data_IF_911635615114
#
_entry.id   IF_911635615114
#
_cell.length_a   1.000
_cell.length_b   1.000
_cell.length_c   1.000
_cell.angle_alpha   90.00
_cell.angle_beta   90.00
_cell.angle_gamma   90.00
#
_symmetry.space_group_name_H-M   'P 1'
#
loop_
_entity.id
_entity.type
_entity.pdbx_description
1 polymer ?
#
# COMPACT_ATOMS: atom_id res chain seq x y z
N UNK A 1 -8.93 -18.77 2.04
CA UNK A 1 -9.81 -18.28 3.23
C UNK A 1 -9.83 -16.86 3.60
N UNK A 2 -10.16 -16.12 4.03
CA UNK A 2 -10.11 -15.02 4.56
C UNK A 2 -8.10 -14.72 4.97
N UNK A 3 -7.95 -15.00 5.78
CA UNK A 3 -6.61 -15.30 6.12
C UNK A 3 -5.47 -15.79 4.76
N UNK A 4 -6.03 -16.32 3.67
CA UNK A 4 -4.80 -16.97 2.95
C UNK A 4 -4.98 -15.00 2.00
N UNK A 5 -6.06 -15.19 1.93
CA UNK A 5 -6.16 -13.74 1.00
C UNK A 5 -5.86 -12.68 1.40
N UNK A 6 -5.62 -12.43 2.86
CA UNK A 6 -4.86 -11.04 3.50
C UNK A 6 -3.38 -11.52 3.40
N UNK A 7 -3.01 -12.97 3.24
CA UNK A 7 -1.77 -13.10 3.17
C UNK A 7 -1.13 -12.63 1.90
N UNK A 8 -1.97 -13.22 1.42
CA UNK A 8 -1.66 -12.94 -0.53
C UNK A 8 -1.31 -11.19 -0.85
N UNK A 9 -2.67 -10.24 -0.23
CA UNK A 9 -2.65 -9.22 -0.10
C UNK A 9 -1.32 -8.55 0.40
N UNK A 10 -1.04 -8.91 1.75
CA UNK A 10 0.00 -8.45 2.60
C UNK A 10 1.17 -8.64 1.54
N UNK A 11 1.44 -10.24 0.98
CA UNK A 11 3.02 -10.25 0.35
C UNK A 11 2.82 -9.03 -1.46
N UNK A 12 1.53 -9.04 -1.92
CA UNK A 12 1.33 -8.60 -2.70
C UNK A 12 1.82 -6.48 -2.75
N UNK A 13 1.15 -6.30 -0.90
CA UNK A 13 0.90 -4.92 -1.17
C UNK A 13 2.46 -4.12 -0.96
N UNK A 14 3.06 -4.83 -0.13
CA UNK A 14 4.49 -4.49 0.23
C UNK A 14 5.49 -3.61 -0.79
N UNK A 15 5.52 -4.44 -2.07
CA UNK A 15 6.79 -3.70 -2.99
C UNK A 15 5.98 -2.57 -3.33
N UNK A 16 4.15 -3.00 -3.61
CA UNK A 16 3.57 -1.61 -4.10
C UNK A 16 3.40 -0.37 -2.95
N UNK A 17 3.68 -0.65 -1.99
CA UNK A 17 3.52 0.48 -1.11
C UNK A 17 5.30 1.21 -0.89
N UNK A 18 6.21 0.14 -0.74
CA UNK A 18 7.46 0.78 -1.28
C UNK A 18 7.45 1.48 -2.38
N UNK A 19 7.34 0.89 -3.57
CA UNK A 19 7.50 1.97 -4.69
C UNK A 19 6.81 3.13 -4.44
N UNK A 20 5.89 2.81 -4.09
CA UNK A 20 4.88 4.31 -4.29
C UNK A 20 5.72 5.59 -3.06
N UNK A 21 5.87 5.50 -2.09
CA UNK A 21 6.75 6.20 -0.97
C UNK A 21 8.32 5.97 -1.42
N UNK A 22 8.94 5.28 -1.82
CA UNK A 22 10.43 5.52 -1.80
C UNK A 22 10.38 6.25 -3.51
N UNK A 23 9.55 5.90 -4.67
CA UNK A 23 10.27 6.46 -5.53
C UNK A 23 9.34 7.14 -6.77
N UNK A 24 8.01 6.71 -6.60
CA UNK A 24 6.76 7.79 -6.74
C UNK A 24 5.96 8.82 -6.79
N UNK A 25 5.97 8.36 -5.37
CA UNK A 25 5.73 9.98 -4.86
C UNK A 25 7.01 11.21 -4.54
N UNK A 26 7.77 10.66 -4.45
CA UNK A 26 8.84 11.90 -4.66
C UNK A 26 9.03 12.33 -6.10
N UNK A 27 8.53 11.97 -7.26
CA UNK A 27 8.67 12.07 -8.59
C UNK A 27 7.30 13.06 -8.64
N UNK A 28 6.73 12.53 -8.42
CA UNK A 28 4.97 13.23 -8.53
C UNK A 28 5.28 14.36 -7.57
N UNK A 29 5.80 14.72 -6.76
CA UNK A 29 5.73 15.83 -6.00
C UNK A 29 6.09 17.18 -6.90
N UNK A 30 6.77 17.26 -7.64
CA UNK A 30 7.17 18.01 -8.69
C UNK A 30 5.52 18.79 -9.80
N UNK A 31 4.51 17.95 -9.61
CA UNK A 31 3.35 17.58 -9.88
C UNK A 31 2.16 18.19 -9.07
N UNK A 32 2.20 17.56 -7.81
CA UNK A 32 1.38 17.60 -6.64
C UNK A 32 1.76 18.26 -5.57
N UNK A 33 3.06 18.79 -5.33
CA UNK A 33 3.52 19.64 -4.22
C UNK A 33 3.60 18.57 -3.18
N UNK A 34 2.74 19.74 -1.85
CA UNK A 34 2.94 19.39 -0.68
C UNK A 34 1.03 17.84 -0.11
N UNK A 35 0.95 18.12 -1.56
CA UNK A 35 -0.51 17.17 -1.78
C UNK A 35 0.24 15.34 -2.01
N UNK A 36 1.54 15.10 -1.89
CA UNK A 36 2.14 14.00 -1.41
C UNK A 36 1.90 13.70 -0.51
N UNK A 37 2.06 14.76 0.77
CA UNK A 37 2.32 13.96 1.86
C UNK A 37 1.45 13.54 2.74
N UNK A 38 -0.01 13.87 1.85
CA UNK A 38 -1.69 13.51 2.14
C UNK A 38 -1.62 11.88 1.43
N UNK A 39 -0.74 11.69 0.89
CA UNK A 39 -0.99 10.25 0.04
C UNK A 39 -0.17 8.96 0.61
N UNK A 40 0.51 9.85 1.42
CA UNK A 40 1.92 9.14 2.72
C UNK A 40 1.25 9.09 3.55
N UNK A 41 0.37 9.69 4.65
CA UNK A 41 -0.82 10.11 5.01
C UNK A 41 -1.79 8.75 4.93
N UNK A 42 -2.20 8.81 3.58
CA UNK A 42 -3.48 7.77 3.93
C UNK A 42 -2.74 6.09 3.80
N UNK A 43 -1.73 5.62 3.66
CA UNK A 43 -0.91 5.08 3.48
C UNK A 43 -0.72 4.55 5.15
N UNK A 44 -0.70 5.38 5.91
CA UNK A 44 -0.45 5.09 7.10
C UNK A 44 -1.72 4.61 7.83
N UNK A 45 -3.02 5.23 7.37
CA UNK A 45 -3.98 4.40 7.82
C UNK A 45 -4.29 2.61 7.16
N UNK A 46 -3.95 2.99 5.73
CA UNK A 46 -4.11 1.49 5.54
C UNK A 46 -3.24 0.90 6.04
N UNK A 47 -1.89 1.07 6.30
CA UNK A 47 -1.08 -0.03 7.22
C UNK A 47 -1.62 -0.19 8.58
N UNK A 48 -2.35 0.84 9.73
CA UNK A 48 -3.38 0.35 10.67
C UNK A 48 -4.12 -0.22 10.31
N UNK A 49 -5.12 -0.12 9.63
CA UNK A 49 -6.32 -1.07 9.50
C UNK A 49 -5.61 -2.89 8.60
N UNK A 50 -4.31 -2.93 7.90
CA UNK A 50 -4.16 -4.01 7.47
C UNK A 50 -3.69 -5.07 8.83
N UNK A 51 -2.90 -4.03 9.79
CA UNK A 51 -2.96 -4.44 11.21
C UNK A 51 -3.85 -5.01 11.89
N UNK A 52 -5.12 -4.14 12.16
CA UNK A 52 -6.13 -4.97 12.58
C UNK A 52 -6.62 -5.77 11.69
N UNK A 53 -6.95 -5.80 10.38
CA UNK A 53 -7.24 -7.02 10.06
C UNK A 53 -6.45 -8.46 10.41
N UNK A 54 -4.96 -8.44 10.50
CA UNK A 54 -4.19 -9.22 10.69
C UNK A 54 -4.33 -10.23 12.09
N UNK A 55 -4.43 -9.13 13.06
CA UNK A 55 -4.96 -9.09 14.01
C UNK A 55 -6.05 -9.91 14.21
N UNK A 56 -7.19 -9.84 13.84
CA UNK A 56 -8.43 -10.69 13.81
C UNK A 56 -8.29 -11.71 13.42
N UNK A 57 -8.11 -12.22 11.77
CA UNK A 57 -7.98 -12.84 11.20
C UNK A 57 -6.81 -14.18 12.10
N UNK A 58 -5.91 -13.35 12.96
CA UNK A 58 -5.38 -14.45 13.51
C UNK A 58 -6.05 -15.35 14.56
N UNK A 59 -7.03 -14.93 14.57
CA UNK A 59 -8.52 -15.22 15.59
C UNK A 59 -8.75 -16.93 15.22
N UNK A 60 -8.79 -17.94 16.37
CA UNK A 60 -9.51 -19.10 16.10
C UNK A 60 -11.24 -19.02 15.56
N UNK A 61 -11.98 -18.18 16.35
CA UNK A 61 -13.15 -17.32 16.62
C UNK A 61 -13.43 -15.77 16.12
N UNK A 62 -14.28 -15.60 15.67
CA UNK A 62 -14.70 -13.79 16.10
C UNK A 62 -16.05 -13.83 16.49
N UNK A 63 -16.46 -12.90 16.79
CA UNK A 63 -17.68 -12.20 17.42
C UNK A 63 -18.10 -11.36 16.07
N UNK A 64 -19.50 -11.15 16.17
CA UNK A 64 -20.14 -10.30 15.13
C UNK A 64 -19.49 -9.44 14.94
N UNK A 65 -19.41 -8.43 16.10
CA UNK A 65 -18.52 -6.73 16.04
C UNK A 65 -17.00 -6.87 15.48
N UNK A 66 -16.23 -8.31 16.09
CA UNK A 66 -15.07 -8.16 15.35
C UNK A 66 -14.95 -9.11 13.60
N UNK A 67 -16.11 -9.76 13.17
CA UNK A 67 -16.31 -9.72 11.90
C UNK A 67 -16.70 -8.37 11.41
N UNK A 68 -17.54 -7.81 11.66
CA UNK A 68 -17.99 -6.35 10.94
C UNK A 68 -16.56 -5.21 11.22
N UNK A 69 -15.71 -5.25 11.87
CA UNK A 69 -14.64 -4.41 12.27
C UNK A 69 -13.77 -5.22 11.10
N UNK A 70 -13.84 -6.54 10.39
CA UNK A 70 -12.96 -7.12 9.73
C UNK A 70 -13.28 -6.49 8.27
N UNK A 71 -14.44 -6.60 8.67
CA UNK A 71 -15.35 -6.57 6.81
C UNK A 71 -14.40 -4.88 6.60
N UNK A 72 -14.79 -3.84 7.91
CA UNK A 72 -14.89 -2.55 7.19
C UNK A 72 -13.47 -2.21 7.32
N UNK A 73 -12.40 -3.24 7.86
CA UNK A 73 -10.79 -2.60 7.22
C UNK A 73 -10.88 -3.73 6.27
N UNK A 74 -11.15 -4.07 5.25
CA UNK A 74 -10.98 -4.96 4.22
C UNK A 74 -11.63 -3.76 3.32
N UNK A 75 -12.47 -3.48 3.48
CA UNK A 75 -13.30 -2.23 2.59
C UNK A 75 -12.31 -0.80 2.48
N UNK A 76 -12.00 0.05 4.00
CA UNK A 76 -11.01 0.36 4.04
C UNK A 76 -9.39 -0.03 3.08
N UNK A 77 -8.89 -0.99 2.86
CA UNK A 77 -7.89 -1.42 2.02
C UNK A 77 -8.32 -0.76 0.41
N UNK A 78 -9.79 -1.27 0.04
CA UNK A 78 -10.03 -1.42 -1.37
C UNK A 78 -10.48 0.30 -2.02
N UNK A 79 -10.26 1.21 -0.64
CA UNK A 79 -10.94 2.51 -1.13
C UNK A 79 -9.29 2.76 -1.55
N UNK A 80 -8.53 2.81 -0.81
CA UNK A 80 -7.03 3.14 -1.13
C UNK A 80 -6.89 2.69 -2.99
N UNK A 81 -7.27 1.67 -3.22
CA UNK A 81 -6.64 1.14 -4.60
C UNK A 81 -7.37 2.10 -5.59
N UNK A 82 -8.95 2.62 -5.56
CA UNK A 82 -9.50 3.64 -6.01
C UNK A 82 -9.01 4.95 -5.76
N UNK A 83 -8.32 4.99 -5.03
CA UNK A 83 -7.66 6.56 -4.87
C UNK A 83 -6.49 6.63 -5.87
N UNK A 84 -5.50 5.67 -5.51
CA UNK A 84 -4.15 5.74 -6.34
C UNK A 84 -4.20 5.25 -7.77
N UNK A 85 -5.43 4.81 -8.42
CA UNK A 85 -5.70 4.48 -9.76
C UNK A 85 -5.71 6.21 -10.33
N UNK A 86 -6.60 7.29 -9.85
CA UNK A 86 -6.62 8.49 -10.07
C UNK A 86 -5.12 9.09 -10.53
N UNK A 87 -4.28 8.46 -9.75
CA UNK A 87 -2.75 9.33 -9.42
C UNK A 87 -1.92 8.51 -10.89
N UNK A 88 -2.39 7.62 -12.24
CA UNK A 88 -1.97 6.64 -13.01
C UNK A 88 -1.93 7.96 -14.15
N UNK A 89 -3.22 8.87 -14.00
CA UNK A 89 -3.27 9.51 -15.59
C UNK A 89 -1.85 10.95 -15.26
N UNK A 90 -0.93 11.10 -14.01
CA UNK A 90 -0.02 11.70 -13.85
C UNK A 90 0.76 11.63 -14.68
N UNK A 91 1.29 10.06 -14.55
CA UNK A 91 2.19 9.37 -15.34
C UNK A 91 2.66 9.54 -16.81
N UNK A 92 1.71 10.02 -17.25
CA UNK A 92 1.69 10.63 -19.38
C UNK A 92 2.67 11.96 -18.69
N UNK A 93 2.99 12.95 -17.78
CA UNK A 93 3.54 13.71 -17.34
C UNK A 93 5.01 13.30 -17.62
N UNK A 94 5.30 12.36 -16.85
CA UNK A 94 6.87 12.16 -16.90
C UNK A 94 7.53 11.86 -18.50
N UNK A 95 8.46 11.74 -18.64
CA UNK A 95 9.17 11.59 -19.58
C UNK A 95 9.72 9.84 -19.90
N UNK A 96 10.04 9.12 -20.80
CA UNK A 96 10.15 7.98 -20.88
C UNK A 96 11.14 7.73 -20.22
N UNK A 97 12.48 8.00 -20.00
CA UNK A 97 13.42 8.00 -18.89
C UNK A 97 12.52 8.01 -17.91
N UNK A 98 12.33 8.88 -17.04
CA UNK A 98 11.72 8.79 -15.92
C UNK A 98 10.72 7.68 -15.84
N UNK A 99 9.90 6.98 -16.51
CA UNK A 99 8.68 6.03 -16.53
C UNK A 99 9.79 5.09 -16.86
N UNK A 100 11.22 4.66 -17.54
CA UNK A 100 11.89 3.71 -17.33
C UNK A 100 12.14 3.14 -16.05
N UNK A 101 13.13 4.45 -15.43
CA UNK A 101 13.48 4.40 -14.33
C UNK A 101 12.49 3.92 -12.82
N UNK A 102 11.36 5.00 -13.16
CA UNK A 102 10.13 4.00 -11.76
C UNK A 102 9.82 2.64 -12.50
N UNK A 103 9.62 2.16 -13.36
CA UNK A 103 9.95 0.88 -13.36
C UNK A 103 10.41 0.22 -12.94
N UNK A 104 12.03 0.23 -13.70
CA UNK A 104 13.05 -0.70 -13.02
C UNK A 104 13.10 -0.59 -11.45
N UNK A 105 12.72 0.65 -10.69
CA UNK A 105 12.50 1.29 -9.82
C UNK A 105 11.48 -0.23 -8.80
N UNK A 106 10.57 -0.14 -9.21
CA UNK A 106 9.04 -0.81 -9.10
C UNK A 106 9.33 -2.82 -9.05
N UNK A 107 10.36 -2.90 -10.76
CA UNK A 107 10.83 -4.20 -10.25
C UNK A 107 11.58 -4.83 -9.57
N UNK A 108 12.32 -3.90 -8.68
CA UNK A 108 13.33 -4.13 -7.85
C UNK A 108 12.29 -4.62 -6.30
N UNK A 109 11.52 -3.68 -6.06
CA UNK A 109 10.66 -3.61 -4.95
C UNK A 109 9.86 -5.01 -5.20
N UNK A 110 9.44 -5.28 -5.91
CA UNK A 110 8.97 -6.65 -6.26
C UNK A 110 9.94 -7.54 -6.38
N UNK A 111 10.93 -7.89 -6.50
CA UNK A 111 11.69 -8.96 -7.13
C UNK A 111 12.26 -9.16 -5.03
N UNK A 112 12.38 -7.93 -4.66
CA UNK A 112 12.68 -7.89 -2.78
C UNK A 112 11.80 -8.45 -1.89
N UNK A 113 10.27 -8.72 -2.37
CA UNK A 113 9.15 -9.33 -2.61
C UNK A 113 9.08 -8.91 -0.97
N UNK A 114 9.15 -7.92 0.10
CA UNK A 114 8.98 -8.02 1.00
C UNK A 114 7.35 -7.61 1.62
N UNK A 115 7.09 -8.37 2.25
CA UNK A 115 5.50 -7.97 2.83
C UNK A 115 5.53 -6.82 3.10
N UNK A 116 4.11 -6.00 3.14
CA UNK A 116 3.77 -4.76 3.86
C UNK A 116 3.87 -4.53 5.30
N UNK A 117 3.33 -5.56 6.13
CA UNK A 117 3.78 -5.49 7.67
C UNK A 117 4.95 -5.49 8.09
N UNK A 118 6.34 -6.29 7.14
CA UNK A 118 6.95 -6.27 7.70
C UNK A 118 8.31 -4.51 7.13
N UNK A 119 8.22 -4.91 5.91
CA UNK A 119 8.16 -3.31 5.66
C UNK A 119 8.18 -2.37 6.64
N UNK A 120 6.03 -2.08 6.83
CA UNK A 120 6.18 -0.98 7.33
C UNK A 120 7.11 -1.14 9.04
N UNK A 121 6.80 -2.34 9.80
CA UNK A 121 7.74 -2.82 11.04
C UNK A 121 9.20 -2.13 10.94
N UNK A 122 9.90 -2.63 10.12
CA UNK A 122 11.52 -2.99 9.81
C UNK A 122 12.22 -1.62 8.82
N UNK A 123 11.59 -1.49 7.61
CA UNK A 123 12.38 -0.67 6.56
C UNK A 123 11.64 0.70 6.84
N UNK A 124 10.51 0.97 6.38
CA UNK A 124 9.65 2.09 6.52
C UNK A 124 10.32 3.64 7.01
N UNK A 125 11.08 3.03 8.38
CA UNK A 125 11.50 4.44 9.11
C UNK A 125 10.53 5.06 9.91
N UNK A 126 8.83 4.84 9.62
CA UNK A 126 8.06 6.41 10.66
C UNK A 126 7.03 5.19 11.02
#
# INVERSE_FOLDING_TARGET
TAREILGTLNELTGPHFRYEEEHLYPALRTFLGEYVDQLVAEHNNVIDTARVCAGLLAKDTLTDAEAEQASQAAMQLLIHVSNCDGLAILSERFSQKEMDDLASSFAEAREAGVPLLEWADTIRGR
#
